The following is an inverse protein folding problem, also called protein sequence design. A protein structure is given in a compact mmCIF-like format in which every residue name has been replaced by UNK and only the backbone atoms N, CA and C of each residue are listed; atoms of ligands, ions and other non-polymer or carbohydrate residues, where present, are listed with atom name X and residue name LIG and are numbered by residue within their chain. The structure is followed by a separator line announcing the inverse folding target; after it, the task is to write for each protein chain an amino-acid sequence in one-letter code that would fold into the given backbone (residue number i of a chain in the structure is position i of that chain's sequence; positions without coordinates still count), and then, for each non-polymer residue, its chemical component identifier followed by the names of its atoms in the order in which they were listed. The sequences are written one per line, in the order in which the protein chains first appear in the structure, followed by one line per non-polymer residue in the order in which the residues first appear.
data_IF_233495904327
#
_entry.id   IF_233495904327
#
_cell.length_a   1.000
_cell.length_b   1.000
_cell.length_c   1.000
_cell.angle_alpha   90.00
_cell.angle_beta   90.00
_cell.angle_gamma   90.00
#
_symmetry.space_group_name_H-M   'P 1'
#
loop_
_entity.id
_entity.type
_entity.pdbx_description
1 polymer ?
#
# COMPACT_ATOMS: atom_id res chain seq x y z
N UNK A 1 -3.28 -9.78 16.12
CA UNK A 1 -3.66 -10.48 15.05
C UNK A 1 -2.15 -11.18 14.59
N UNK A 2 -2.78 -12.51 13.93
CA UNK A 2 -1.23 -13.22 13.17
C UNK A 2 -0.60 -11.75 12.39
N UNK A 3 0.44 -12.43 12.17
CA UNK A 3 1.27 -11.09 11.50
C UNK A 3 0.99 -11.68 9.73
N UNK A 4 0.97 -12.70 9.38
CA UNK A 4 0.62 -13.40 8.12
C UNK A 4 -0.41 -12.61 7.86
N UNK A 5 -1.63 -13.27 8.73
CA UNK A 5 -2.94 -12.31 8.06
C UNK A 5 -2.83 -10.94 7.75
N UNK A 6 -1.96 -10.12 8.79
CA UNK A 6 -1.75 -8.87 8.87
C UNK A 6 -1.15 -8.29 7.17
N UNK A 7 -0.28 -9.39 7.30
CA UNK A 7 0.27 -8.73 5.74
C UNK A 7 -0.48 -9.11 4.61
N UNK A 8 -1.43 -10.47 4.55
CA UNK A 8 -2.31 -10.45 3.04
C UNK A 8 -3.59 -9.44 2.99
N UNK A 9 -3.29 -9.07 4.35
CA UNK A 9 -5.18 -8.54 4.48
C UNK A 9 -4.40 -6.45 4.10
N UNK A 10 -2.99 -6.20 4.20
CA UNK A 10 -2.43 -5.14 3.85
C UNK A 10 -1.93 -4.99 2.46
N UNK A 11 -1.85 -6.15 1.27
CA UNK A 11 -1.46 -6.29 0.43
C UNK A 11 -2.79 -6.25 -0.49
N UNK A 12 -3.43 -6.92 0.03
CA UNK A 12 -5.04 -6.81 -0.72
C UNK A 12 -5.61 -5.15 -0.67
N UNK A 13 -5.57 -4.91 0.05
CA UNK A 13 -5.78 -3.24 0.51
C UNK A 13 -4.72 -2.56 -0.11
N UNK A 14 -3.96 -2.66 -0.20
CA UNK A 14 -2.86 -1.94 -1.18
C UNK A 14 -2.95 -2.00 -3.41
N UNK A 15 -2.80 -3.43 -3.09
CA UNK A 15 -3.36 -3.71 -4.38
C UNK A 15 -5.12 -2.87 -5.06
N UNK A 16 -5.80 -3.11 -3.97
CA UNK A 16 -7.08 -2.31 -4.78
C UNK A 16 -7.12 -0.39 -4.74
N UNK A 17 -5.95 -0.19 -4.06
CA UNK A 17 -5.78 1.41 -3.68
C UNK A 17 -4.58 1.91 -5.07
N UNK A 18 -3.89 1.06 -5.44
CA UNK A 18 -3.11 0.96 -6.68
C UNK A 18 -3.85 0.65 -8.32
N UNK A 19 -5.27 -0.35 -8.21
CA UNK A 19 -5.65 -0.56 -9.33
C UNK A 19 -6.65 1.09 -9.18
N UNK A 20 -7.47 1.59 -7.85
CA UNK A 20 -8.36 2.82 -8.02
C UNK A 20 -7.27 3.96 -8.70
N UNK A 21 -5.98 3.61 -8.52
CA UNK A 21 -4.85 4.76 -8.71
C UNK A 21 -4.97 4.93 -10.19
N UNK A 22 -4.58 3.68 -10.62
CA UNK A 22 -4.58 3.59 -12.40
C UNK A 22 -6.09 3.59 -12.89
N UNK A 23 -6.87 3.60 -12.57
CA UNK A 23 -8.07 3.98 -13.10
C UNK A 23 -8.57 6.04 -12.79
N UNK A 24 -8.14 6.63 -12.11
CA UNK A 24 -8.17 7.73 -12.37
C UNK A 24 -7.19 8.86 -13.04
N UNK A 25 -7.78 8.89 -14.23
CA UNK A 25 -6.74 9.48 -15.32
C UNK A 25 -6.80 10.68 -15.01
N UNK A 26 -7.18 11.25 -14.45
CA UNK A 26 -6.56 12.90 -13.82
C UNK A 26 -5.80 12.85 -13.20
N UNK A 27 -4.96 11.73 -12.02
CA UNK A 27 -3.93 11.71 -11.43
C UNK A 27 -2.80 11.42 -12.39
N UNK A 28 -2.93 11.13 -13.53
CA UNK A 28 -1.69 11.41 -14.49
C UNK A 28 -1.08 12.45 -14.26
N UNK A 29 0.20 12.92 -14.44
CA UNK A 29 1.15 11.75 -14.38
C UNK A 29 1.71 11.16 -12.96
N UNK A 30 1.24 12.15 -12.51
CA UNK A 30 1.50 11.75 -10.58
C UNK A 30 1.12 10.61 -9.97
N UNK A 31 1.02 8.94 -11.07
CA UNK A 31 0.27 7.88 -10.45
C UNK A 31 1.37 7.21 -9.98
N UNK A 32 3.12 7.38 -10.44
CA UNK A 32 4.24 7.26 -9.96
C UNK A 32 4.03 7.34 -8.44
N UNK A 33 4.07 8.51 -8.30
CA UNK A 33 4.04 9.16 -6.73
C UNK A 33 2.78 8.57 -5.99
N UNK A 34 2.03 8.84 -6.66
CA UNK A 34 0.95 8.15 -6.28
C UNK A 34 1.17 6.85 -4.76
N UNK A 35 1.04 5.70 -5.92
CA UNK A 35 1.44 4.64 -6.09
C UNK A 35 2.93 4.36 -4.79
N UNK A 36 3.94 5.19 -5.18
CA UNK A 36 4.95 4.69 -4.26
C UNK A 36 4.78 5.57 -2.83
N UNK A 37 4.14 6.27 -2.66
CA UNK A 37 3.50 6.52 -1.27
C UNK A 37 2.49 5.40 -0.46
N UNK A 38 1.87 4.70 -1.51
CA UNK A 38 1.05 3.88 -1.22
C UNK A 38 2.07 2.52 -1.07
N UNK A 39 2.84 2.20 -1.28
CA UNK A 39 3.83 1.16 -1.10
C UNK A 39 4.87 1.93 -0.18
N UNK A 40 5.56 2.60 -0.08
CA UNK A 40 5.81 3.02 1.55
C UNK A 40 5.16 3.17 3.02
N UNK A 41 3.73 3.40 2.67
CA UNK A 41 2.84 3.39 3.81
C UNK A 41 2.79 2.22 4.41
N UNK A 42 2.20 0.85 2.86
CA UNK A 42 2.34 -0.22 3.61
C UNK A 42 3.12 -0.60 3.99
N UNK A 43 4.78 -0.92 3.67
CA UNK A 43 5.74 -1.14 3.89
C UNK A 43 6.01 -1.13 5.64
N UNK A 44 5.99 0.69 6.00
CA UNK A 44 5.85 0.96 6.93
C UNK A 44 5.14 0.79 8.47
N UNK A 45 3.79 0.35 7.84
CA UNK A 45 2.82 -0.33 8.55
C UNK A 45 3.06 -1.49 8.71
N UNK A 46 4.07 -2.55 7.79
CA UNK A 46 3.88 -4.03 8.13
C UNK A 46 5.43 -3.91 9.19
N UNK A 47 5.94 -3.23 8.73
CA UNK A 47 7.47 -2.75 9.94
C UNK A 47 6.96 -2.55 11.13
N UNK A 48 6.31 -1.67 11.70
CA UNK A 48 5.67 -1.68 12.93
C UNK A 48 5.37 -2.12 13.57
N UNK A 49 4.00 -2.83 12.67
CA UNK A 49 3.44 -4.14 13.39
C UNK A 49 4.31 -5.71 13.70
N UNK A 50 5.10 -5.61 12.64
CA UNK A 50 6.60 -6.82 13.03
C UNK A 50 7.55 -6.36 14.26
N UNK A 51 7.38 -5.26 14.74
CA UNK A 51 8.38 -4.30 15.45
C UNK A 51 9.94 -4.03 14.97
N UNK A 52 9.99 -3.85 13.67
CA UNK A 52 11.30 -3.31 12.99
C UNK A 52 11.17 -2.12 13.37
N UNK A 53 10.41 -1.41 13.48
CA UNK A 53 9.96 0.18 13.31
C UNK A 53 9.46 1.09 14.74
#
# INVERSE_FOLDING_TARGET
MNLIILVIIVFIVAGLLWFAVDQVAQLAPFNGFIKALIAVLAALYIAHAAGLA
#
